data_IF_256724202541
#
_entry.id   IF_256724202541
#
_cell.length_a   1.000
_cell.length_b   1.000
_cell.length_c   1.000
_cell.angle_alpha   90.00
_cell.angle_beta   90.00
_cell.angle_gamma   90.00
#
_symmetry.space_group_name_H-M   'P 1'
#
loop_
_entity.id
_entity.type
_entity.pdbx_description
1 polymer ?
#
# COMPACT_ATOMS: atom_id res chain seq x y z
N UNK A 1 3.66 31.31 -2.40
CA UNK A 1 4.30 30.54 -1.55
C UNK A 1 5.93 31.79 -1.47
N UNK A 2 5.85 31.81 0.20
CA UNK A 2 6.73 32.63 0.29
C UNK A 2 7.84 32.09 0.52
N UNK A 3 8.34 31.08 -0.25
CA UNK A 3 9.36 29.84 0.28
C UNK A 3 10.59 30.74 0.20
N UNK A 4 11.03 31.13 -0.70
CA UNK A 4 12.65 32.43 -0.46
C UNK A 4 12.64 33.38 0.58
N UNK A 5 11.21 33.94 1.47
CA UNK A 5 11.17 34.70 2.56
C UNK A 5 11.67 34.00 3.53
N UNK A 6 11.71 32.60 4.00
CA UNK A 6 11.70 31.69 5.17
C UNK A 6 12.94 31.03 4.43
N UNK A 7 13.38 30.52 3.43
CA UNK A 7 14.63 29.83 3.55
C UNK A 7 16.05 30.60 2.35
N UNK A 8 16.85 30.43 2.57
CA UNK A 8 17.93 31.24 1.72
C UNK A 8 18.02 30.62 0.30
N UNK A 9 18.58 31.81 -0.68
CA UNK A 9 17.72 31.71 -2.22
C UNK A 9 18.81 30.89 -2.52
N UNK A 10 20.51 30.73 -2.18
CA UNK A 10 21.44 30.04 -2.58
C UNK A 10 21.30 28.58 -1.70
N UNK A 11 20.60 28.23 -0.74
CA UNK A 11 21.10 27.11 -0.26
C UNK A 11 21.00 25.14 -0.79
N UNK A 12 20.08 25.84 -1.97
CA UNK A 12 19.93 24.50 -2.93
C UNK A 12 21.56 24.27 -3.71
N UNK A 13 22.24 25.13 -4.08
CA UNK A 13 23.60 25.84 -4.93
C UNK A 13 24.79 24.55 -4.60
N UNK A 14 24.81 24.18 -3.23
CA UNK A 14 25.61 22.87 -3.53
C UNK A 14 25.13 21.83 -4.19
N UNK A 15 23.85 21.36 -3.84
CA UNK A 15 23.39 20.22 -4.32
C UNK A 15 23.27 20.49 -5.73
N UNK A 16 23.35 21.10 -6.16
CA UNK A 16 23.28 21.53 -8.15
C UNK A 16 24.49 21.70 -8.71
N UNK A 17 26.04 21.71 -8.12
CA UNK A 17 26.94 21.58 -8.45
C UNK A 17 27.65 20.44 -9.07
N UNK A 18 28.37 20.31 -9.43
CA UNK A 18 29.29 18.67 -9.56
C UNK A 18 29.61 18.39 -8.50
N UNK A 19 30.27 18.54 -7.52
CA UNK A 19 30.65 17.94 -6.15
C UNK A 19 29.08 17.82 -5.56
N UNK A 20 27.38 17.55 -5.94
CA UNK A 20 26.87 17.63 -5.52
C UNK A 20 26.76 16.21 -4.29
N UNK A 21 27.10 15.19 -4.72
CA UNK A 21 27.29 13.92 -4.11
C UNK A 21 28.02 14.31 -2.64
N UNK A 22 29.17 14.63 -3.09
CA UNK A 22 30.10 14.83 -1.71
C UNK A 22 29.21 16.13 -0.87
N UNK A 23 29.00 16.82 -1.17
CA UNK A 23 28.04 17.73 -0.62
C UNK A 23 26.35 17.18 0.81
N UNK A 24 25.55 16.25 -0.15
CA UNK A 24 24.92 15.38 0.30
C UNK A 24 25.63 14.47 1.51
N UNK A 25 26.27 13.47 1.05
CA UNK A 25 27.23 12.78 1.78
C UNK A 25 27.81 13.99 2.89
N UNK A 26 28.16 14.98 2.91
CA UNK A 26 28.20 16.07 3.95
C UNK A 26 27.12 16.06 4.95
N UNK A 27 26.35 16.61 4.44
CA UNK A 27 25.22 17.04 4.96
C UNK A 27 24.37 15.89 5.78
N UNK A 28 24.41 14.36 5.59
CA UNK A 28 24.14 13.09 6.22
C UNK A 28 24.83 13.22 7.38
N UNK A 29 26.06 13.28 7.33
CA UNK A 29 27.07 13.16 8.61
C UNK A 29 26.76 14.71 9.26
N UNK A 30 27.04 15.21 9.19
CA UNK A 30 26.84 16.59 9.90
C UNK A 30 25.03 16.30 10.26
N UNK A 31 24.00 15.91 9.58
CA UNK A 31 22.91 16.26 10.45
C UNK A 31 23.04 14.69 11.08
N UNK A 32 23.33 13.75 10.64
CA UNK A 32 23.84 12.48 12.08
C UNK A 32 24.23 12.99 13.30
N UNK A 33 25.17 13.70 12.75
CA UNK A 33 25.84 14.13 14.64
C UNK A 33 25.44 15.16 15.10
N UNK A 34 24.17 15.76 14.37
CA UNK A 34 23.25 16.81 15.32
C UNK A 34 22.37 16.37 15.51
N UNK A 35 21.71 15.05 15.25
CA UNK A 35 20.80 14.19 16.65
C UNK A 35 21.17 13.56 17.84
N UNK A 36 22.90 13.52 18.03
CA UNK A 36 23.12 13.10 19.26
C UNK A 36 23.72 14.83 20.16
N UNK A 37 23.85 15.66 19.61
CA UNK A 37 24.07 16.80 20.05
C UNK A 37 23.78 18.13 19.56
N UNK A 38 23.20 18.64 20.56
CA UNK A 38 22.40 20.40 20.65
C UNK A 38 23.30 20.87 19.69
N UNK A 39 24.79 20.76 20.61
CA UNK A 39 25.84 22.14 19.59
C UNK A 39 26.64 21.14 19.10
N UNK A 40 27.37 21.66 18.05
CA UNK A 40 28.79 21.05 18.12
C UNK A 40 29.90 21.67 17.86
N UNK A 41 31.21 21.63 18.04
CA UNK A 41 32.34 22.25 18.09
C UNK A 41 32.54 22.44 16.52
N UNK A 42 33.28 23.26 15.80
CA UNK A 42 33.67 23.17 14.63
C UNK A 42 35.18 22.42 14.05
N UNK A 43 35.86 21.98 15.43
CA UNK A 43 36.80 21.03 15.12
C UNK A 43 36.26 19.85 15.05
N UNK A 44 35.30 19.08 15.81
CA UNK A 44 35.55 17.94 16.09
C UNK A 44 34.53 17.73 14.67
N UNK A 45 33.36 18.97 13.87
CA UNK A 45 32.71 18.50 12.81
C UNK A 45 33.87 18.20 11.74
N UNK A 46 34.82 18.87 11.52
CA UNK A 46 36.51 18.65 10.92
C UNK A 46 36.91 17.05 10.72
N UNK A 47 36.89 16.67 11.77
CA UNK A 47 37.58 15.28 12.20
C UNK A 47 36.41 14.50 11.89
N UNK A 48 34.97 14.71 11.97
CA UNK A 48 34.05 13.48 11.52
C UNK A 48 33.76 13.57 10.27
N UNK A 49 33.81 14.61 10.01
CA UNK A 49 34.04 14.46 8.15
C UNK A 49 34.81 14.49 7.25
N UNK A 50 36.24 13.99 7.83
CA UNK A 50 37.47 13.79 7.11
C UNK A 50 37.82 12.08 7.70
N UNK A 51 36.95 11.80 8.31
CA UNK A 51 36.98 10.32 8.88
C UNK A 51 36.36 9.61 8.39
N UNK A 52 34.65 10.36 7.55
CA UNK A 52 34.10 9.56 7.17
C UNK A 52 33.81 9.79 5.66
N UNK A 53 34.38 10.57 4.96
CA UNK A 53 34.77 11.47 3.85
C UNK A 53 35.70 11.57 2.91
N UNK A 54 36.61 10.50 3.77
CA UNK A 54 38.51 10.76 3.02
C UNK A 54 38.44 10.60 1.97
N UNK A 55 38.00 9.23 1.24
CA UNK A 55 37.85 8.99 -0.36
C UNK A 55 37.23 10.34 -1.10
N UNK A 56 35.99 10.42 -0.70
CA UNK A 56 35.30 11.48 -1.66
C UNK A 56 35.95 12.65 -1.47
N UNK A 57 36.83 13.23 -0.42
CA UNK A 57 36.89 14.17 -0.53
C UNK A 57 38.74 14.36 -0.96
N UNK A 58 39.32 13.22 -0.80
CA UNK A 58 40.24 13.10 -2.06
C UNK A 58 40.16 13.40 -3.35
N UNK A 59 39.10 12.50 -3.76
CA UNK A 59 39.08 12.57 -5.29
C UNK A 59 37.67 13.76 -5.87
N UNK A 60 37.32 14.68 -5.12
CA UNK A 60 36.74 15.91 -5.57
C UNK A 60 37.41 16.72 -5.91
N UNK A 61 37.12 17.51 -7.40
CA UNK A 61 37.46 18.67 -7.60
C UNK A 61 36.63 19.92 -7.53
N UNK A 62 37.48 20.91 -7.28
CA UNK A 62 36.80 22.22 -6.91
C UNK A 62 37.22 23.19 -8.07
N UNK A 63 37.15 22.67 -9.06
CA UNK A 63 37.47 23.99 -10.44
C UNK A 63 36.55 25.15 -10.72
N UNK A 64 35.54 24.69 -10.25
CA UNK A 64 34.85 26.37 -10.74
C UNK A 64 34.38 27.45 -8.62
N UNK A 65 35.58 26.97 -8.08
CA UNK A 65 34.88 27.40 -6.69
C UNK A 65 35.98 28.89 -6.65
N UNK A 66 35.23 30.11 -6.13
CA UNK A 66 36.63 30.77 -6.30
C UNK A 66 37.28 30.80 -4.69
N UNK A 67 38.60 30.04 -4.61
CA UNK A 67 39.30 29.38 -3.57
C UNK A 67 40.66 29.19 -3.62
N UNK A 68 41.10 29.38 -2.60
CA UNK A 68 43.10 29.77 -2.58
C UNK A 68 43.37 28.02 -2.94
N UNK A 69 43.97 27.46 -3.87
CA UNK A 69 44.53 26.86 -4.46
C UNK A 69 45.55 25.69 -3.29
N UNK A 70 46.03 27.05 -2.10
CA UNK A 70 46.75 26.26 -0.62
C UNK A 70 45.61 25.36 -0.10
N UNK A 71 44.35 25.83 0.35
CA UNK A 71 43.31 25.24 0.92
C UNK A 71 43.41 23.90 0.91
N UNK A 72 43.00 23.20 -0.80
CA UNK A 72 42.68 22.21 -1.04
C UNK A 72 43.63 21.28 -1.53
N UNK A 73 45.04 21.41 -0.91
CA UNK A 73 45.80 20.46 -1.13
C UNK A 73 46.03 19.42 0.03
N UNK A 74 45.41 19.58 0.85
CA UNK A 74 45.17 18.49 1.91
C UNK A 74 43.96 18.46 2.36
N UNK A 75 43.77 17.11 2.76
CA UNK A 75 42.18 16.35 3.16
C UNK A 75 41.21 17.21 4.14
N UNK A 76 42.55 18.24 4.94
CA UNK A 76 41.66 18.64 6.30
C UNK A 76 41.00 20.16 5.65
N UNK A 77 42.55 21.04 5.00
CA UNK A 77 41.24 22.39 4.27
C UNK A 77 40.10 21.82 3.31
N UNK A 78 40.07 20.65 2.03
CA UNK A 78 38.62 20.15 1.62
C UNK A 78 37.76 20.13 3.01
N UNK A 79 38.11 19.59 3.75
CA UNK A 79 36.62 19.65 4.93
C UNK A 79 35.97 20.89 5.35
N UNK A 80 37.56 21.58 6.08
CA UNK A 80 37.16 23.14 6.45
C UNK A 80 36.28 24.41 5.35
N UNK A 81 36.56 23.80 4.18
CA UNK A 81 36.13 24.30 3.10
C UNK A 81 34.82 24.16 2.87
N UNK A 82 34.30 22.87 2.83
CA UNK A 82 32.72 22.05 2.53
C UNK A 82 32.24 22.64 3.31
N UNK A 83 32.25 22.91 5.11
CA UNK A 83 31.73 23.50 5.97
C UNK A 83 31.47 24.89 6.11
N UNK A 84 33.09 25.31 5.58
CA UNK A 84 32.83 27.22 5.25
C UNK A 84 31.82 27.41 3.95
N UNK A 85 31.17 26.28 2.82
CA UNK A 85 30.70 26.33 2.08
C UNK A 85 29.20 26.53 2.37
N UNK A 86 28.76 25.10 3.27
CA UNK A 86 27.50 25.01 3.92
C UNK A 86 26.83 25.71 4.59
N UNK A 87 27.87 26.79 5.30
CA UNK A 87 27.80 27.69 6.34
C UNK A 87 27.10 29.17 5.45
N UNK A 88 27.53 29.39 4.35
CA UNK A 88 27.88 30.70 3.56
C UNK A 88 26.97 30.25 2.73
N UNK A 89 26.35 29.36 2.49
CA UNK A 89 24.55 29.06 1.78
C UNK A 89 23.38 29.14 2.39
N UNK A 90 23.98 28.97 3.86
CA UNK A 90 23.08 29.03 4.67
C UNK A 90 22.55 27.25 5.36
N UNK A 91 23.21 26.41 5.37
CA UNK A 91 23.05 24.99 5.93
C UNK A 91 23.01 25.14 7.42
N UNK A 92 24.06 25.89 7.45
CA UNK A 92 24.70 26.16 9.08
C UNK A 92 25.27 27.65 9.55
N UNK A 93 24.67 27.66 11.09
CA UNK A 93 25.45 28.68 11.19
C UNK A 93 26.24 28.73 12.17
N UNK A 94 27.17 29.54 12.66
CA UNK A 94 28.36 29.68 12.97
C UNK A 94 27.73 30.31 14.01
N UNK A 95 28.07 30.23 15.83
CA UNK A 95 27.94 30.75 16.93
C UNK A 95 29.29 30.79 17.72
N UNK A 96 29.37 32.04 18.35
CA UNK A 96 30.69 32.25 18.62
C UNK A 96 30.15 31.72 20.56
N UNK A 97 30.60 30.72 20.93
CA UNK A 97 30.46 30.43 22.60
C UNK A 97 31.04 31.25 23.61
N UNK A 98 30.70 31.19 24.79
CA UNK A 98 31.08 31.88 25.78
C UNK A 98 32.36 31.63 26.29
N UNK A 99 32.71 30.33 25.62
CA UNK A 99 34.50 29.93 26.30
C UNK A 99 35.37 30.30 24.69
N UNK A 100 34.76 31.30 24.04
CA UNK A 100 35.57 31.49 22.73
C UNK A 100 35.98 30.28 21.39
N UNK A 101 35.29 29.47 21.53
CA UNK A 101 34.82 28.63 20.67
C UNK A 101 33.94 28.73 19.73
N UNK A 102 34.17 28.31 18.74
CA UNK A 102 33.14 28.10 17.52
C UNK A 102 32.43 26.87 17.15
N UNK A 103 31.08 26.91 17.55
CA UNK A 103 30.22 25.98 17.26
C UNK A 103 29.49 26.00 15.96
N UNK A 104 29.10 25.69 15.38
CA UNK A 104 28.22 25.18 14.37
C UNK A 104 26.62 24.94 14.55
N UNK A 105 25.50 25.33 14.12
CA UNK A 105 24.66 25.24 14.57
C UNK A 105 23.25 25.06 13.34
N UNK A 106 22.48 24.40 13.32
CA UNK A 106 21.26 23.75 12.49
C UNK A 106 20.19 25.14 12.53
N UNK A 107 20.08 25.83 11.21
CA UNK A 107 18.75 27.02 11.22
C UNK A 107 17.50 25.46 11.04
N UNK A 108 16.21 26.33 11.75
CA UNK A 108 15.04 25.59 11.74
C UNK A 108 14.72 24.59 10.24
N UNK A 109 15.04 25.91 9.64
CA UNK A 109 14.54 25.34 8.01
C UNK A 109 15.31 24.02 7.33
N UNK A 110 17.00 24.07 7.64
CA UNK A 110 17.83 23.38 7.37
C UNK A 110 17.37 21.98 7.95
N UNK A 111 17.29 21.86 9.45
CA UNK A 111 17.12 20.88 10.05
C UNK A 111 15.99 20.21 9.72
N UNK A 112 14.42 20.45 9.40
CA UNK A 112 13.82 19.73 8.74
C UNK A 112 14.51 19.48 7.25
N UNK A 113 14.72 20.39 6.29
CA UNK A 113 15.08 19.47 5.17
C UNK A 113 15.98 18.20 5.12
N UNK A 114 16.74 18.57 6.25
CA UNK A 114 18.18 17.30 6.47
C UNK A 114 16.63 16.01 6.99
N UNK A 115 15.91 15.99 7.83
CA UNK A 115 14.76 15.40 7.93
C UNK A 115 14.62 14.75 7.23
N UNK A 116 13.95 15.35 6.23
CA UNK A 116 12.67 14.75 5.22
C UNK A 116 14.13 14.25 4.07
N UNK A 117 15.42 14.46 4.01
CA UNK A 117 16.61 14.47 3.09
C UNK A 117 16.85 12.59 3.50
N UNK A 118 17.22 12.61 4.90
CA UNK A 118 16.97 11.18 5.48
C UNK A 118 15.90 10.48 5.00
N UNK A 119 15.07 10.81 5.57
CA UNK A 119 13.71 9.86 5.56
C UNK A 119 13.30 9.89 4.07
N UNK A 120 13.56 10.22 2.86
CA UNK A 120 14.26 9.95 1.70
C UNK A 120 15.05 8.84 1.75
N UNK A 121 15.96 9.10 1.83
CA UNK A 121 17.42 8.07 1.97
C UNK A 121 16.89 6.29 3.22
N UNK A 122 16.17 6.73 3.68
CA UNK A 122 15.46 5.36 4.46
C UNK A 122 14.71 4.43 3.78
N UNK A 123 15.84 3.59 3.15
CA UNK A 123 14.80 2.82 2.60
C UNK A 123 14.16 1.18 4.19
N UNK A 124 14.11 1.70 5.16
CA UNK A 124 13.36 0.84 6.04
C UNK A 124 11.79 0.63 6.16
N UNK A 125 11.41 -0.58 6.26
CA UNK A 125 9.82 -0.62 5.81
C UNK A 125 9.75 0.38 7.50
N UNK A 126 8.67 1.35 6.80
CA UNK A 126 8.09 2.22 7.35
C UNK A 126 7.69 1.68 8.62
N UNK A 127 7.99 2.02 10.45
CA UNK A 127 8.00 1.50 11.52
C UNK A 127 6.37 1.91 11.40
N UNK A 128 5.47 0.92 10.99
CA UNK A 128 4.15 0.96 11.79
C UNK A 128 3.66 2.20 12.09
N UNK A 129 3.25 2.94 10.89
CA UNK A 129 2.28 4.38 11.23
C UNK A 129 0.61 3.94 11.17
N UNK A 130 0.53 3.86 12.72
CA UNK A 130 -0.39 3.69 13.72
C UNK A 130 -1.25 5.30 13.49
N UNK A 131 -1.67 5.88 12.66
CA UNK A 131 -2.83 6.76 12.48
C UNK A 131 -3.80 6.90 12.36
N UNK A 132 -4.13 5.63 12.45
CA UNK A 132 -5.92 5.39 12.51
C UNK A 132 -6.41 4.83 14.13
N UNK A 133 -5.16 4.26 14.76
CA UNK A 133 -5.69 3.77 15.92
C UNK A 133 -5.01 5.26 17.07
N UNK A 134 -3.98 5.61 16.55
CA UNK A 134 -3.47 6.78 17.28
C UNK A 134 -4.85 8.23 17.31
N UNK A 135 -5.49 8.52 16.57
CA UNK A 135 -6.47 9.26 15.98
C UNK A 135 -7.73 8.49 16.85
N UNK A 136 -7.86 7.07 17.46
CA UNK A 136 -8.75 6.74 18.23
C UNK A 136 -8.71 6.94 19.66
N UNK A 137 -7.08 6.43 19.77
CA UNK A 137 -6.78 7.00 21.29
C UNK A 137 -6.62 7.96 21.40
N UNK A 138 -6.00 8.44 21.11
CA UNK A 138 -6.18 10.26 21.13
C UNK A 138 -7.66 10.53 21.60
N UNK A 139 -8.62 10.82 20.60
CA UNK A 139 -10.27 10.87 20.96
C UNK A 139 -10.66 10.53 21.82
N UNK A 140 -10.40 8.95 22.24
CA UNK A 140 -10.95 8.50 23.22
C UNK A 140 -10.18 9.02 24.47
N UNK A 141 -9.13 9.06 24.64
CA UNK A 141 -8.63 9.22 25.89
C UNK A 141 -8.99 10.79 26.40
N UNK A 142 -9.04 11.93 25.59
CA UNK A 142 -9.63 13.19 26.25
C UNK A 142 -11.30 13.32 25.79
N UNK A 143 -11.74 12.42 25.37
CA UNK A 143 -13.04 11.79 25.59
C UNK A 143 -13.46 11.83 27.37
N UNK A 144 -13.06 11.11 27.98
CA UNK A 144 -13.02 10.50 29.11
C UNK A 144 -12.59 11.37 30.50
N UNK A 145 -11.74 12.50 29.41
CA UNK A 145 -11.04 13.52 30.34
C UNK A 145 -12.30 14.84 30.39
N UNK A 146 -12.52 15.63 31.79
CA UNK A 146 -13.50 16.31 31.56
C UNK A 146 -12.63 17.90 31.16
N UNK A 147 -11.45 18.00 30.68
CA UNK A 147 -10.74 18.81 30.68
C UNK A 147 -10.92 19.57 28.88
N UNK A 148 -11.14 20.72 28.93
CA UNK A 148 -11.76 21.20 27.45
C UNK A 148 -10.26 21.31 26.71
N UNK A 149 -8.58 21.61 27.52
CA UNK A 149 -7.78 21.78 27.07
C UNK A 149 -7.55 20.52 26.12
N UNK A 150 -7.79 19.17 26.88
CA UNK A 150 -7.33 17.73 26.26
C UNK A 150 -8.09 17.50 25.46
N UNK A 151 -9.47 17.81 25.03
CA UNK A 151 -10.45 17.73 24.06
C UNK A 151 -9.70 18.52 22.92
N UNK A 152 -9.46 19.72 23.42
CA UNK A 152 -9.01 20.88 22.14
C UNK A 152 -7.50 19.96 21.27
N UNK A 153 -6.85 19.76 22.27
CA UNK A 153 -5.34 19.15 21.86
C UNK A 153 -5.49 17.87 21.15
N UNK A 154 -6.23 17.17 21.75
CA UNK A 154 -6.31 15.69 21.05
C UNK A 154 -7.45 15.71 19.93
N UNK A 155 -8.28 16.82 19.11
CA UNK A 155 -8.88 16.99 18.15
C UNK A 155 -7.76 17.82 16.89
N UNK A 156 -6.86 18.38 17.51
CA UNK A 156 -5.82 18.96 16.86
C UNK A 156 -4.62 17.80 16.19
N UNK A 157 -4.05 17.26 17.37
CA UNK A 157 -4.16 15.88 17.04
C UNK A 157 -4.46 14.61 16.25
N UNK A 158 -5.76 14.46 16.17
CA UNK A 158 -6.68 13.87 15.37
C UNK A 158 -6.79 14.67 13.96
N UNK A 159 -6.76 15.44 14.28
CA UNK A 159 -6.70 16.19 12.66
C UNK A 159 -5.39 16.45 11.89
N UNK A 160 -4.15 16.27 12.50
CA UNK A 160 -2.71 16.11 11.61
C UNK A 160 -2.56 14.59 12.01
N UNK A 161 -3.05 13.02 12.17
CA UNK A 161 -2.80 12.14 12.19
C UNK A 161 -3.77 11.63 10.87
N UNK A 162 -4.75 12.05 11.02
CA UNK A 162 -6.04 11.66 9.63
C UNK A 162 -4.93 12.81 8.28
N UNK A 163 -4.47 13.83 8.34
CA UNK A 163 -3.94 14.49 7.59
C UNK A 163 -2.54 13.25 6.76
N UNK A 164 -1.93 13.12 7.91
CA UNK A 164 -0.45 12.06 7.82
C UNK A 164 -0.92 11.01 7.01
N UNK A 165 -2.46 10.81 7.15
CA UNK A 165 -2.93 9.07 6.93
C UNK A 165 -3.31 9.08 5.64
N UNK A 166 -3.76 10.47 5.04
CA UNK A 166 -4.37 10.83 3.60
C UNK A 166 -2.87 11.01 2.90
N UNK A 167 -2.00 11.72 3.01
CA UNK A 167 -0.66 11.88 2.98
C UNK A 167 0.03 10.47 2.13
N UNK A 168 0.18 9.30 3.74
CA UNK A 168 0.60 7.96 3.32
C UNK A 168 -0.44 7.01 2.18
N UNK A 169 -1.98 7.10 2.37
CA UNK A 169 -2.46 6.74 0.86
C UNK A 169 -1.87 7.57 -0.40
N UNK A 170 -1.76 8.51 0.03
CA UNK A 170 -1.59 8.81 -1.79
C UNK A 170 -0.09 8.58 -2.20
N UNK A 171 1.41 8.75 -1.02
CA UNK A 171 2.05 8.05 -1.38
C UNK A 171 2.17 6.66 -1.83
N UNK A 172 1.35 5.03 -1.04
CA UNK A 172 1.07 4.30 -1.71
C UNK A 172 0.32 4.22 -2.78
N UNK A 173 -0.29 4.85 -3.02
CA UNK A 173 -1.11 4.82 -4.45
C UNK A 173 -0.26 4.87 -5.78
N UNK A 174 0.66 6.24 -5.31
CA UNK A 174 1.30 6.70 -6.32
C UNK A 174 2.76 5.52 -6.75
N UNK A 175 3.51 4.89 -5.48
CA UNK A 175 4.27 3.73 -5.56
C UNK A 175 3.53 2.57 -6.36
N UNK A 176 2.45 2.26 -5.98
CA UNK A 176 1.59 1.12 -6.72
C UNK A 176 1.68 1.47 -8.59
N UNK A 177 2.03 3.27 -8.49
CA UNK A 177 1.67 3.20 -10.10
C UNK A 177 2.65 3.11 -10.42
N UNK A 178 3.78 3.87 -10.05
CA UNK A 178 5.37 3.93 -10.45
C UNK A 178 5.69 2.18 -10.67
N UNK A 179 5.31 1.29 -9.69
CA UNK A 179 5.73 0.33 -9.73
C UNK A 179 5.07 -0.62 -10.95
N UNK A 180 4.00 -0.27 -11.41
CA UNK A 180 3.39 -1.26 -12.54
C UNK A 180 3.79 -0.15 -13.75
N UNK A 181 4.11 1.25 -13.77
CA UNK A 181 5.19 1.38 -15.34
C UNK A 181 6.33 1.02 -15.42
N UNK A 182 6.99 0.80 -14.44
CA UNK A 182 8.79 0.29 -14.31
C UNK A 182 8.42 -1.65 -14.87
N UNK A 183 7.54 -1.81 -13.93
CA UNK A 183 7.36 -3.50 -14.76
C UNK A 183 7.31 -3.66 -16.10
N UNK A 184 6.34 -2.19 -17.45
CA UNK A 184 6.03 -2.38 -18.44
C UNK A 184 8.14 -2.81 -19.44
N UNK A 185 8.86 -2.34 -18.90
CA UNK A 185 10.20 -2.28 -19.47
C UNK A 185 11.16 -3.47 -19.40
N UNK A 186 10.45 -3.80 -17.83
CA UNK A 186 11.17 -5.54 -17.89
C UNK A 186 11.26 -6.16 -18.83
N UNK A 187 12.48 -6.83 -19.41
CA UNK A 187 12.21 -8.22 -20.57
C UNK A 187 12.44 -9.22 -19.76
N UNK A 188 13.05 -9.88 -18.36
CA UNK A 188 13.50 -10.70 -18.37
C UNK A 188 12.64 -11.36 -17.02
N UNK A 189 11.88 -12.59 -16.84
CA UNK A 189 11.16 -13.26 -15.68
C UNK A 189 11.62 -12.79 -14.66
N UNK A 190 13.47 -13.06 -14.09
CA UNK A 190 13.45 -13.17 -13.05
C UNK A 190 13.77 -11.60 -12.73
N UNK A 191 13.41 -10.66 -13.34
CA UNK A 191 13.83 -9.31 -13.05
C UNK A 191 12.05 -8.98 -12.54
N UNK A 192 11.05 -9.64 -13.28
CA UNK A 192 9.81 -9.16 -13.12
C UNK A 192 9.41 -9.71 -11.17
N UNK A 193 9.87 -11.07 -11.15
CA UNK A 193 9.77 -11.97 -10.57
C UNK A 193 10.16 -11.20 -8.70
N UNK A 194 11.70 -10.87 -8.95
CA UNK A 194 12.59 -9.82 -7.86
C UNK A 194 11.21 -8.12 -7.36
N UNK A 195 11.15 -7.95 -8.79
CA UNK A 195 10.25 -6.64 -8.39
C UNK A 195 9.19 -7.34 -8.35
N UNK A 196 8.47 -7.79 -7.84
CA UNK A 196 7.39 -8.23 -7.60
C UNK A 196 7.15 -8.74 -6.29
N UNK A 197 8.29 -9.58 -5.91
CA UNK A 197 7.92 -10.18 -4.74
C UNK A 197 9.03 -9.41 -3.74
N UNK A 198 10.31 -8.99 -3.84
CA UNK A 198 11.09 -8.19 -3.30
C UNK A 198 10.61 -6.55 -2.95
N UNK A 199 10.29 -6.40 -4.07
CA UNK A 199 10.63 -4.84 -3.57
C UNK A 199 8.76 -4.27 -3.55
N UNK A 200 7.96 -4.73 -4.43
CA UNK A 200 6.13 -4.49 -4.50
C UNK A 200 5.76 -5.24 -3.60
N UNK A 201 6.24 -6.66 -2.96
CA UNK A 201 5.56 -7.35 -1.96
C UNK A 201 6.16 -6.89 -0.92
N UNK A 202 7.31 -6.95 -0.94
CA UNK A 202 7.69 -6.56 0.93
C UNK A 202 7.98 -4.95 1.18
N UNK A 203 8.43 -4.11 0.13
CA UNK A 203 8.22 -2.33 0.03
C UNK A 203 6.72 -2.07 0.15
N UNK A 204 5.52 -2.33 -0.75
CA UNK A 204 4.16 -1.66 -0.09
C UNK A 204 3.25 -2.73 0.40
N UNK A 205 3.90 -3.36 -0.24
CA UNK A 205 2.22 -4.17 0.73
C UNK A 205 2.13 -5.43 2.03
N UNK A 206 3.25 -5.59 2.14
CA UNK A 206 3.73 -5.74 3.64
C UNK A 206 3.68 -4.48 4.68
N UNK A 207 4.59 -3.36 4.21
CA UNK A 207 5.18 -2.19 4.70
C UNK A 207 4.14 -1.87 4.78
N UNK A 208 3.02 -1.25 4.20
CA UNK A 208 1.96 -0.34 4.08
C UNK A 208 0.44 -1.00 3.97
N UNK A 209 0.15 -1.72 3.28
CA UNK A 209 -0.99 -2.14 2.62
C UNK A 209 -1.80 -3.10 3.60
N UNK A 210 -0.63 -3.89 3.95
CA UNK A 210 -1.41 -4.68 5.14
C UNK A 210 -1.62 -4.52 6.64
N UNK A 211 -1.01 -3.27 6.88
CA UNK A 211 -0.87 -3.02 8.10
C UNK A 211 -2.41 -2.30 8.36
N UNK A 212 -2.44 -1.02 7.35
CA UNK A 212 -3.60 -0.22 7.34
C UNK A 212 -5.12 -0.90 7.15
N UNK A 213 -4.83 -2.63 6.37
CA UNK A 213 -6.05 -3.20 6.38
C UNK A 213 -6.54 -4.15 7.31
N UNK A 214 -5.41 -4.64 8.71
CA UNK A 214 -5.46 -5.39 9.53
C UNK A 214 -4.75 -4.52 10.48
N UNK A 215 -3.90 -3.96 11.12
CA UNK A 215 -3.94 -3.39 12.31
C UNK A 215 -4.45 -2.01 12.63
N UNK A 216 -4.53 -1.23 11.74
CA UNK A 216 -4.72 0.27 11.64
C UNK A 216 -5.81 0.27 10.76
N UNK A 217 -6.87 -0.70 11.14
CA UNK A 217 -7.96 -0.67 10.08
C UNK A 217 -9.16 0.42 10.06
N UNK A 218 -8.89 1.23 9.27
CA UNK A 218 -10.29 2.09 9.12
C UNK A 218 -11.77 1.35 9.47
N UNK A 219 -12.19 0.83 8.61
CA UNK A 219 -13.09 0.16 9.48
C UNK A 219 -13.84 -0.19 10.63
N UNK A 220 -12.62 -0.52 11.44
CA UNK A 220 -12.79 -0.89 13.08
C UNK A 220 -13.08 0.37 13.79
N UNK A 221 -12.11 1.20 13.65
CA UNK A 221 -12.05 2.64 14.13
C UNK A 221 -12.73 3.39 13.77
N UNK A 222 -13.43 3.60 12.15
CA UNK A 222 -14.34 5.17 11.97
C UNK A 222 -15.30 5.27 12.68
N UNK A 223 -16.36 4.20 13.02
CA UNK A 223 -17.26 4.15 14.04
C UNK A 223 -16.53 5.09 15.51
N UNK A 224 -16.01 4.60 15.90
CA UNK A 224 -15.78 4.80 17.44
C UNK A 224 -15.25 6.26 17.11
N UNK A 225 -14.42 6.91 16.24
CA UNK A 225 -13.82 8.27 15.89
C UNK A 225 -15.16 9.11 15.64
N UNK A 226 -16.42 8.74 14.64
CA UNK A 226 -17.30 9.26 14.66
C UNK A 226 -18.02 9.73 15.67
N UNK A 227 -18.47 8.81 16.22
CA UNK A 227 -19.15 9.13 17.61
C UNK A 227 -18.68 9.76 18.50
N UNK A 228 -17.59 9.91 18.92
CA UNK A 228 -16.74 10.87 19.75
C UNK A 228 -16.90 12.28 19.58
N UNK A 229 -16.59 12.59 17.90
CA UNK A 229 -16.69 13.69 17.46
C UNK A 229 -18.15 14.68 17.01
N UNK A 230 -18.75 13.27 16.79
CA UNK A 230 -20.12 13.86 17.02
C UNK A 230 -20.75 14.27 18.60
N UNK A 231 -20.84 13.96 19.39
CA UNK A 231 -20.99 14.60 20.92
C UNK A 231 -20.08 15.06 21.31
N UNK A 232 -18.56 15.72 20.13
CA UNK A 232 -18.30 16.96 20.74
C UNK A 232 -18.85 17.89 20.19
N UNK A 233 -19.22 17.64 18.79
CA UNK A 233 -20.54 18.53 18.06
C UNK A 233 -21.40 19.50 18.20
N UNK A 234 -22.50 18.05 19.39
CA UNK A 234 -23.48 18.05 19.55
C UNK A 234 -23.41 19.61 20.84
N UNK A 235 -22.24 19.14 21.69
CA UNK A 235 -22.12 19.90 22.81
C UNK A 235 -21.77 21.70 22.90
N UNK A 236 -22.63 22.26 22.40
CA UNK A 236 -21.70 23.85 22.20
C UNK A 236 -21.21 24.10 23.25
N UNK A 237 -21.50 23.73 24.98
CA UNK A 237 -20.81 24.65 26.55
C UNK A 237 -19.22 23.71 25.75
N UNK A 238 -19.23 22.62 25.39
CA UNK A 238 -17.74 22.43 25.05
C UNK A 238 -16.93 22.88 24.19
N UNK A 239 -17.94 23.08 23.58
CA UNK A 239 -17.20 23.99 21.85
C UNK A 239 -16.51 24.93 22.36
N UNK A 240 -17.47 25.78 23.30
CA UNK A 240 -17.45 27.21 23.63
C UNK A 240 -15.80 27.04 24.60
N UNK A 241 -15.97 25.73 25.77
CA UNK A 241 -14.98 25.72 26.60
C UNK A 241 -13.35 25.64 25.70
N UNK A 242 -13.69 24.57 24.55
CA UNK A 242 -12.29 24.17 24.21
C UNK A 242 -11.95 25.64 22.85
N UNK A 243 -12.24 26.22 22.46
CA UNK A 243 -12.24 27.75 22.07
C UNK A 243 -12.00 28.74 22.71
N UNK A 244 -12.55 28.81 23.56
CA UNK A 244 -11.51 29.50 24.88
C UNK A 244 -9.79 29.28 25.19
N UNK A 245 -10.08 27.86 25.17
CA UNK A 245 -8.71 27.41 25.55
C UNK A 245 -8.06 27.43 24.11
N UNK A 246 -8.16 27.38 22.99
CA UNK A 246 -7.64 27.83 21.47
C UNK A 246 -7.20 29.16 21.45
N UNK A 247 -8.12 30.14 22.20
CA UNK A 247 -7.89 31.20 22.01
C UNK A 247 -6.61 32.10 22.89
N UNK A 248 -6.46 31.12 24.42
CA UNK A 248 -5.28 31.47 24.79
C UNK A 248 -3.94 30.89 24.40
N UNK A 249 -3.82 29.88 23.52
CA UNK A 249 -2.98 29.26 22.68
C UNK A 249 -2.51 30.03 21.58
N UNK A 250 -3.32 31.24 21.62
CA UNK A 250 -3.49 32.10 20.01
C UNK A 250 -3.41 31.36 19.06
N UNK A 251 -4.10 30.12 18.54
CA UNK A 251 -4.56 29.23 17.38
C UNK A 251 -5.71 30.05 16.81
N UNK A 252 -6.28 31.71 17.08
CA UNK A 252 -7.45 32.11 16.14
C UNK A 252 -6.95 33.45 17.04
N UNK A 253 -7.85 34.73 16.28
CA UNK A 253 -8.13 35.97 16.80
C UNK A 253 -9.17 36.46 17.30
N UNK A 254 -10.19 35.65 17.22
CA UNK A 254 -11.43 35.60 18.02
C UNK A 254 -12.21 34.37 18.46
N UNK A 255 -12.82 34.22 19.35
CA UNK A 255 -13.20 33.25 20.29
C UNK A 255 -14.11 32.39 18.32
N UNK A 256 -15.17 33.51 18.01
CA UNK A 256 -15.80 32.98 16.92
C UNK A 256 -15.05 32.48 15.98
N UNK A 257 -14.00 32.59 15.46
CA UNK A 257 -13.01 32.59 14.81
C UNK A 257 -12.05 30.92 15.02
N UNK A 258 -11.79 30.94 16.74
CA UNK A 258 -11.52 29.46 17.36
C UNK A 258 -12.83 28.39 16.96
N UNK A 259 -13.99 28.87 17.28
CA UNK A 259 -14.73 27.69 17.43
C UNK A 259 -15.30 27.27 15.90
N UNK A 260 -14.93 28.31 15.16
CA UNK A 260 -15.36 27.96 13.58
C UNK A 260 -14.61 26.87 12.94
N UNK A 261 -13.29 26.70 13.62
CA UNK A 261 -12.01 26.15 13.24
C UNK A 261 -12.07 24.63 13.72
N UNK A 262 -12.57 25.21 15.02
CA UNK A 262 -12.76 23.79 15.61
C UNK A 262 -13.77 22.67 15.08
N UNK A 263 -15.07 23.38 14.67
CA UNK A 263 -16.06 22.96 14.08
C UNK A 263 -15.63 22.38 12.60
N UNK A 264 -14.84 23.24 12.32
CA UNK A 264 -14.29 22.49 10.65
C UNK A 264 -13.63 21.54 10.40
N UNK A 265 -12.41 21.49 11.45
CA UNK A 265 -11.36 20.30 11.96
C UNK A 265 -12.69 18.83 12.36
N UNK A 266 -13.72 18.83 13.10
CA UNK A 266 -14.46 18.16 13.54
C UNK A 266 -14.92 17.36 12.17
N UNK A 267 -15.67 18.32 11.15
CA UNK A 267 -16.03 17.89 10.03
C UNK A 267 -15.61 17.51 9.11
N UNK A 268 -13.93 18.11 8.75
CA UNK A 268 -13.09 17.66 7.89
C UNK A 268 -12.58 16.16 8.44
N UNK A 269 -12.71 15.58 9.42
CA UNK A 269 -12.28 14.70 9.90
C UNK A 269 -13.25 13.66 9.87
N UNK A 270 -14.30 13.73 10.21
CA UNK A 270 -15.72 13.12 9.83
C UNK A 270 -15.60 12.39 8.17
N UNK A 271 -15.79 13.28 7.74
CA UNK A 271 -16.06 13.38 5.80
C UNK A 271 -14.72 12.53 5.55
N UNK A 272 -13.55 12.86 6.18
CA UNK A 272 -12.47 12.38 5.63
C UNK A 272 -12.62 10.40 5.97
N UNK A 273 -12.93 10.63 7.09
CA UNK A 273 -13.48 9.35 7.47
C UNK A 273 -14.41 7.98 6.81
N UNK A 274 -15.63 9.35 6.10
CA UNK A 274 -16.19 8.07 5.54
C UNK A 274 -15.79 8.30 4.04
N UNK A 275 -15.08 8.96 3.75
CA UNK A 275 -14.55 8.22 2.18
C UNK A 275 -13.77 7.87 1.95
N UNK A 276 -12.81 7.65 3.10
CA UNK A 276 -11.32 7.08 3.34
C UNK A 276 -11.41 5.76 2.24
N UNK A 277 -12.70 4.73 2.76
CA UNK A 277 -12.97 3.08 2.53
C UNK A 277 -12.91 3.47 0.91
N UNK A 278 -14.16 4.32 0.35
CA UNK A 278 -14.29 4.29 -1.18
C UNK A 278 -13.39 4.57 -2.25
N UNK A 279 -12.46 5.87 -1.32
CA UNK A 279 -12.02 7.28 -2.09
C UNK A 279 -10.30 6.38 -2.01
N UNK A 280 -9.38 5.76 -1.32
CA UNK A 280 -8.21 5.82 -0.99
C UNK A 280 -8.06 3.75 -1.31
N UNK A 281 -8.81 3.50 0.09
CA UNK A 281 -8.63 1.92 0.21
C UNK A 281 -9.00 0.88 -1.30
N UNK A 282 -10.06 1.01 -1.43
CA UNK A 282 -11.27 0.20 -3.09
C UNK A 282 -9.91 0.65 -3.83
N UNK A 283 -9.41 2.35 -4.28
CA UNK A 283 -8.42 2.19 -5.51
C UNK A 283 -7.40 1.58 -5.78
N UNK A 284 -6.51 1.76 -4.18
CA UNK A 284 -5.31 1.29 -4.15
C UNK A 284 -5.95 0.17 -4.55
N UNK A 285 -6.58 -0.91 -3.97
CA UNK A 285 -7.16 -2.65 -4.45
C UNK A 285 -6.85 -2.72 -5.39
N UNK A 286 -7.64 -1.52 -6.26
CA UNK A 286 -8.09 -2.17 -7.43
C UNK A 286 -6.66 -2.00 -8.30
N UNK A 287 -5.37 -0.96 -8.24
CA UNK A 287 -4.68 -0.40 -8.96
C UNK A 287 -3.57 -2.21 -8.37
N UNK A 288 -3.53 -2.12 -7.15
CA UNK A 288 -2.89 -3.64 -6.62
C UNK A 288 -3.22 -4.77 -7.27
N UNK A 289 -4.64 -5.04 -7.62
CA UNK A 289 -4.95 -6.22 -8.33
C UNK A 289 -4.91 -5.92 -10.05
N UNK A 290 -4.72 -5.03 -10.42
CA UNK A 290 -4.43 -4.16 -12.07
C UNK A 290 -2.46 -4.58 -11.79
N UNK A 291 -1.96 -4.03 -10.83
CA UNK A 291 -0.37 -4.87 -11.20
C UNK A 291 -0.23 -5.62 -11.05
N UNK A 292 -1.10 -6.74 -10.43
CA UNK A 292 -0.69 -8.26 -10.34
C UNK A 292 -0.71 -9.06 -11.13
N UNK A 293 -1.98 -8.94 -11.58
CA UNK A 293 -2.28 -9.61 -12.86
C UNK A 293 -1.75 -9.09 -14.56
N UNK A 294 -0.88 -8.02 -14.15
CA UNK A 294 -0.02 -7.50 -14.89
C UNK A 294 1.10 -8.35 -14.98
N UNK A 295 1.86 -8.34 -14.04
CA UNK A 295 2.59 -9.13 -13.16
C UNK A 295 2.52 -10.66 -13.49
N UNK A 296 1.57 -11.20 -13.61
CA UNK A 296 1.55 -12.83 -13.57
C UNK A 296 1.08 -12.84 -15.27
N UNK A 297 0.35 -12.41 -15.91
CA UNK A 297 0.43 -12.19 -17.39
C UNK A 297 1.80 -12.27 -18.21
N UNK A 298 2.57 -11.24 -17.56
CA UNK A 298 4.17 -11.08 -18.07
C UNK A 298 4.98 -12.05 -17.97
N UNK A 299 4.75 -12.46 -16.29
CA UNK A 299 5.39 -14.13 -16.40
C UNK A 299 5.40 -14.84 -17.53
N UNK A 300 4.09 -15.08 -17.32
CA UNK A 300 3.32 -16.47 -17.83
C UNK A 300 4.05 -15.87 -20.34
N UNK A 301 4.05 -14.46 -20.22
CA UNK A 301 4.06 -14.56 -21.70
C UNK A 301 6.00 -14.33 -21.81
N UNK A 302 6.51 -14.21 -20.89
CA UNK A 302 8.23 -14.64 -20.64
C UNK A 302 8.47 -15.66 -20.49
N UNK A 303 7.24 -16.96 -20.07
CA UNK A 303 7.50 -18.42 -19.53
C UNK A 303 7.55 -18.89 -21.08
N UNK A 304 6.03 -18.04 -21.36
CA UNK A 304 5.84 -19.23 -22.49
C UNK A 304 6.53 -19.16 -23.87
N UNK A 305 7.40 -18.05 -24.20
CA UNK A 305 7.73 -17.27 -25.70
C UNK A 305 7.79 -18.36 -26.31
N UNK A 306 8.65 -19.02 -26.38
CA UNK A 306 8.69 -20.10 -27.20
C UNK A 306 7.44 -21.19 -27.46
N UNK A 307 6.44 -20.98 -27.06
CA UNK A 307 5.01 -22.27 -27.51
C UNK A 307 3.69 -21.19 -27.41
N UNK A 308 3.67 -19.57 -27.20
CA UNK A 308 2.88 -18.90 -27.49
C UNK A 308 2.87 -17.59 -28.48
N UNK A 309 1.94 -17.76 -29.52
CA UNK A 309 1.84 -16.75 -30.66
C UNK A 309 1.63 -15.53 -30.37
N UNK A 310 0.98 -14.94 -28.65
CA UNK A 310 1.11 -14.22 -28.50
C UNK A 310 2.46 -13.32 -27.78
N UNK A 311 2.89 -14.26 -27.49
CA UNK A 311 4.59 -14.05 -26.47
C UNK A 311 5.06 -13.43 -27.84
N UNK A 312 5.60 -14.53 -28.46
CA UNK A 312 5.87 -13.91 -30.67
C UNK A 312 5.74 -13.04 -30.98
N UNK A 313 4.43 -12.78 -30.88
CA UNK A 313 3.37 -10.92 -31.29
C UNK A 313 4.45 -9.87 -30.49
N UNK A 314 4.01 -10.15 -29.37
CA UNK A 314 4.63 -9.38 -28.62
C UNK A 314 6.58 -8.61 -28.63
N UNK A 315 7.20 -10.11 -29.05
CA UNK A 315 8.36 -10.15 -29.34
C UNK A 315 8.55 -8.96 -30.67
N UNK A 316 7.77 -9.26 -31.65
CA UNK A 316 7.69 -8.78 -33.28
C UNK A 316 7.31 -7.55 -32.83
N UNK A 317 6.16 -7.18 -32.20
CA UNK A 317 6.11 -5.70 -32.00
C UNK A 317 7.09 -4.75 -31.34
N UNK A 318 7.79 -5.32 -29.86
CA UNK A 318 9.02 -4.46 -29.64
C UNK A 318 10.12 -4.27 -30.27
N UNK A 319 10.80 -5.87 -31.00
CA UNK A 319 12.14 -5.31 -32.50
C UNK A 319 10.94 -4.33 -32.98
N UNK A 320 10.01 -4.44 -33.97
CA UNK A 320 9.70 -3.18 -34.71
C UNK A 320 9.37 -1.94 -34.46
N UNK A 321 9.29 -1.95 -33.08
CA UNK A 321 9.10 -0.18 -32.60
C UNK A 321 10.42 0.47 -31.99
N UNK A 322 11.47 -0.27 -31.81
CA UNK A 322 12.70 0.15 -31.29
C UNK A 322 13.74 0.25 -32.63
N UNK A 323 13.51 -0.20 -33.92
CA UNK A 323 14.43 -0.22 -34.97
C UNK A 323 13.88 1.27 -35.87
N UNK A 324 14.84 1.31 -35.72
CA UNK A 324 14.47 3.03 -37.34
C UNK A 324 14.25 2.65 -38.11
N UNK A 325 14.54 1.03 -38.84
CA UNK A 325 14.33 0.84 -40.05
C UNK A 325 13.44 -0.38 -39.81
N UNK A 326 12.29 -0.48 -39.06
CA UNK A 326 11.01 -1.01 -39.22
C UNK A 326 10.64 -1.20 -40.41
N UNK A 327 10.17 -0.49 -41.58
CA UNK A 327 9.67 -0.87 -43.14
C UNK A 327 10.33 -1.54 -43.24
N UNK A 328 11.63 -1.79 -43.46
CA UNK A 328 12.34 -2.72 -44.17
C UNK A 328 12.17 -4.32 -43.42
N UNK A 329 12.50 -4.48 -42.36
CA UNK A 329 11.63 -5.38 -41.87
C UNK A 329 10.00 -6.16 -41.75
N UNK A 330 9.31 -5.26 -41.71
CA UNK A 330 8.44 -5.45 -42.06
C UNK A 330 8.19 -6.44 -43.89
N UNK A 331 9.10 -5.47 -44.71
CA UNK A 331 8.61 -6.14 -45.56
C UNK A 331 9.38 -7.85 -46.15
N UNK A 332 10.82 -7.37 -45.39
CA UNK A 332 11.41 -9.00 -45.27
C UNK A 332 9.87 -10.06 -44.50
N UNK A 333 9.17 -9.69 -43.47
CA UNK A 333 8.34 -10.60 -42.71
C UNK A 333 6.84 -10.59 -43.35
N UNK A 334 6.91 -9.49 -44.56
CA UNK A 334 5.14 -9.66 -45.60
C UNK A 334 5.62 -10.70 -45.96
N UNK A 335 6.38 -12.00 -46.70
CA UNK A 335 5.99 -13.22 -47.22
C UNK A 335 5.67 -14.36 -46.45
N UNK A 336 6.11 -13.78 -45.27
CA UNK A 336 6.06 -15.41 -44.08
C UNK A 336 4.66 -14.86 -43.60
N UNK A 337 3.94 -14.11 -43.74
CA UNK A 337 2.11 -14.07 -43.73
C UNK A 337 1.72 -14.16 -44.86
N UNK A 338 1.15 -15.51 -44.83
CA UNK A 338 0.34 -15.70 -46.16
C UNK A 338 -1.48 -15.18 -45.35
N UNK A 339 -1.86 -14.19 -45.78
CA UNK A 339 -3.15 -13.71 -45.30
C UNK A 339 -4.13 -14.39 -46.45
N UNK A 340 -4.84 -15.45 -46.17
CA UNK A 340 -5.64 -15.77 -46.77
C UNK A 340 -6.49 -15.23 -47.00
N UNK A 341 -6.62 -14.26 -49.01
CA UNK A 341 -7.67 -13.51 -49.49
C UNK A 341 -8.43 -14.68 -49.07
N UNK A 342 -10.31 -14.01 -47.97
CA UNK A 342 -11.23 -14.52 -47.90
C UNK A 342 -11.58 -14.32 -49.61
N UNK A 343 -12.02 -14.58 -50.22
CA UNK A 343 -12.50 -14.88 -51.23
C UNK A 343 -13.97 -14.67 -51.92
N UNK A 344 -14.20 -15.00 -50.77
CA UNK A 344 -15.93 -15.59 -50.49
C UNK A 344 -16.79 -15.29 -49.15
N UNK A 345 -17.83 -14.29 -49.02
CA UNK A 345 -18.90 -14.22 -48.48
C UNK A 345 -19.61 -15.29 -48.68
N UNK A 346 -19.92 -16.39 -48.42
CA UNK A 346 -20.74 -17.65 -48.64
C UNK A 346 -22.23 -17.08 -47.48
N UNK A 347 -23.69 -17.41 -48.28
CA UNK A 347 -24.54 -17.71 -46.98
C UNK A 347 -23.92 -18.39 -45.60
N UNK A 348 -23.24 -19.73 -45.62
CA UNK A 348 -22.34 -20.11 -44.67
C UNK A 348 -21.91 -19.04 -43.73
N UNK A 349 -21.21 -18.00 -44.27
CA UNK A 349 -20.20 -16.92 -43.75
C UNK A 349 -21.03 -15.78 -42.95
N UNK A 350 -22.90 -15.73 -43.03
CA UNK A 350 -23.65 -14.79 -43.10
C UNK A 350 -23.89 -15.13 -41.15
N UNK A 351 -23.89 -14.52 -40.34
CA UNK A 351 -23.94 -14.22 -38.85
C UNK A 351 -25.86 -14.72 -38.52
N UNK A 352 -26.22 -16.17 -38.86
CA UNK A 352 -27.64 -16.40 -38.44
C UNK A 352 -27.59 -16.07 -36.99
N UNK A 353 -28.53 -15.34 -36.73
CA UNK A 353 -29.28 -15.36 -35.28
C UNK A 353 -29.37 -16.62 -35.28
N UNK A 354 -28.91 -17.80 -34.67
CA UNK A 354 -29.32 -18.92 -34.05
C UNK A 354 -30.27 -18.57 -32.86
N UNK A 355 -31.60 -18.69 -33.30
CA UNK A 355 -32.96 -19.02 -32.33
C UNK A 355 -32.42 -19.57 -31.62
N UNK A 356 -32.50 -18.88 -29.71
CA UNK A 356 -31.84 -19.80 -28.84
C UNK A 356 -32.73 -20.59 -28.69
N UNK A 357 -32.57 -22.19 -28.38
CA UNK A 357 -32.99 -23.36 -27.94
C UNK A 357 -33.37 -22.69 -26.32
N UNK A 358 -34.69 -22.89 -26.72
CA UNK A 358 -35.42 -22.90 -24.88
C UNK A 358 -34.31 -23.78 -24.13
N UNK A 359 -33.40 -23.21 -23.40
CA UNK A 359 -32.62 -23.80 -22.11
C UNK A 359 -33.75 -23.49 -21.28
N UNK A 360 -33.67 -25.08 -20.80
CA UNK A 360 -34.79 -25.20 -19.35
C UNK A 360 -33.39 -24.26 -18.28
N UNK A 361 -34.26 -23.24 -17.71
CA UNK A 361 -33.45 -22.19 -16.88
C UNK A 361 -32.86 -23.43 -15.83
N UNK A 362 -31.53 -23.17 -16.63
CA UNK A 362 -30.47 -23.44 -15.42
C UNK A 362 -30.01 -21.55 -14.83
N UNK A 363 -29.92 -21.64 -13.77
CA UNK A 363 -29.79 -20.65 -13.19
C UNK A 363 -28.47 -20.01 -13.05
N UNK A 364 -27.26 -19.50 -14.20
CA UNK A 364 -26.13 -19.14 -14.52
C UNK A 364 -26.57 -17.93 -14.28
N UNK A 365 -25.64 -18.03 -13.15
CA UNK A 365 -25.04 -16.42 -12.14
C UNK A 365 -24.28 -15.63 -13.16
N UNK A 366 -24.87 -14.68 -14.21
CA UNK A 366 -23.89 -14.12 -14.63
C UNK A 366 -24.07 -12.48 -14.05
N UNK A 367 -22.25 -13.14 -13.31
CA UNK A 367 -21.96 -11.50 -12.65
C UNK A 367 -21.60 -10.56 -14.11
N UNK A 368 -22.68 -9.82 -13.98
CA UNK A 368 -22.92 -8.58 -14.45
C UNK A 368 -21.81 -7.77 -13.50
N UNK A 369 -20.23 -7.37 -13.87
CA UNK A 369 -19.68 -6.42 -13.58
C UNK A 369 -20.36 -4.76 -13.59
N UNK A 370 -20.28 -4.34 -12.88
CA UNK A 370 -21.04 -2.37 -12.91
C UNK A 370 -22.41 -2.46 -12.28
N UNK A 371 -22.91 -3.00 -11.01
CA UNK A 371 -23.36 -2.25 -10.27
C UNK A 371 -23.00 -3.19 -8.65
N UNK A 372 -22.70 -2.38 -7.61
CA UNK A 372 -22.80 -2.60 -6.39
C UNK A 372 -24.27 -3.76 -6.42
N UNK A 373 -24.23 -4.72 -5.50
CA UNK A 373 -25.30 -5.11 -5.68
C UNK A 373 -26.32 -4.86 -4.34
N UNK A 374 -27.62 -4.67 -5.08
CA UNK A 374 -28.34 -4.24 -3.55
C UNK A 374 -28.12 -5.04 -2.54
N UNK A 375 -28.15 -4.06 -1.71
CA UNK A 375 -27.76 -4.93 0.23
C UNK A 375 -29.02 -5.96 0.19
N UNK A 376 -30.15 -5.93 -0.39
CA UNK A 376 -31.41 -6.90 -0.30
C UNK A 376 -31.28 -8.23 -1.41
N UNK A 377 -30.61 -8.35 -2.46
CA UNK A 377 -30.29 -8.90 -3.41
C UNK A 377 -29.08 -9.99 -2.53
N UNK A 378 -28.05 -9.09 -1.93
CA UNK A 378 -26.89 -10.00 -1.22
C UNK A 378 -27.34 -10.80 -0.02
N UNK A 379 -28.22 -10.25 0.69
CA UNK A 379 -29.40 -10.83 1.89
C UNK A 379 -30.32 -11.94 1.14
N UNK A 380 -30.68 -11.95 0.21
CA UNK A 380 -31.13 -13.06 -0.17
C UNK A 380 -30.31 -14.31 -1.01
N UNK A 381 -29.26 -13.62 -1.27
CA UNK A 381 -28.48 -14.51 -2.19
C UNK A 381 -27.92 -15.42 -0.69
N UNK A 382 -26.89 -14.54 0.13
CA UNK A 382 -26.78 -15.40 1.44
C UNK A 382 -27.97 -16.25 2.06
N UNK A 383 -28.99 -15.92 2.51
CA UNK A 383 -30.45 -16.98 2.67
C UNK A 383 -30.53 -17.66 1.51
N UNK A 384 -30.35 -18.01 0.64
CA UNK A 384 -30.40 -19.19 -0.32
C UNK A 384 -29.74 -19.78 -0.51
N UNK A 385 -28.34 -19.64 -0.31
CA UNK A 385 -26.94 -20.12 0.21
C UNK A 385 -27.00 -20.76 1.52
N UNK A 386 -27.38 -20.15 2.40
CA UNK A 386 -27.12 -20.80 3.65
C UNK A 386 -28.85 -21.99 3.85
N UNK A 387 -29.96 -21.80 3.18
CA UNK A 387 -30.95 -22.86 3.15
C UNK A 387 -30.21 -24.13 2.20
N UNK A 388 -29.64 -24.28 1.14
CA UNK A 388 -29.50 -24.98 -0.17
C UNK A 388 -27.81 -25.72 0.95
N UNK A 389 -27.16 -24.94 1.01
CA UNK A 389 -25.32 -25.59 1.80
C UNK A 389 -25.59 -24.89 3.17
N UNK A 390 -26.62 -25.10 4.24
CA UNK A 390 -26.42 -24.52 5.30
C UNK A 390 -26.07 -25.96 6.43
N UNK A 391 -26.02 -25.43 7.58
CA UNK A 391 -25.75 -26.69 8.26
C UNK A 391 -26.80 -28.10 8.28
N UNK A 392 -27.97 -27.62 8.67
CA UNK A 392 -29.38 -28.45 8.46
C UNK A 392 -29.09 -29.12 7.40
N UNK A 393 -28.94 -28.33 6.15
CA UNK A 393 -28.66 -29.43 4.96
C UNK A 393 -28.24 -30.45 4.82
N UNK A 394 -26.31 -29.51 5.36
CA UNK A 394 -25.38 -31.40 5.56
C UNK A 394 -25.72 -31.73 6.56
N UNK A 395 -26.41 -31.88 7.27
CA UNK A 395 -26.83 -32.72 8.39
C UNK A 395 -27.72 -33.94 7.61
N UNK A 396 -28.83 -33.17 7.18
CA UNK A 396 -29.97 -34.09 6.47
C UNK A 396 -28.82 -34.85 5.62
N UNK A 397 -28.19 -34.05 4.38
CA UNK A 397 -27.65 -34.92 3.42
C UNK A 397 -26.73 -36.18 3.97
N UNK A 398 -26.12 -36.22 5.05
CA UNK A 398 -25.24 -37.06 5.69
C UNK A 398 -25.84 -38.00 6.49
N UNK A 399 -27.12 -37.82 7.07
CA UNK A 399 -27.95 -38.63 8.05
C UNK A 399 -29.15 -39.47 6.84
N UNK A 400 -29.52 -38.66 5.61
CA UNK A 400 -30.14 -39.62 4.67
C UNK A 400 -28.78 -40.61 3.73
N UNK A 401 -27.99 -40.15 3.65
CA UNK A 401 -26.53 -41.36 3.12
C UNK A 401 -26.03 -42.06 3.97
N UNK A 402 -26.18 -41.79 5.72
CA UNK A 402 -25.76 -43.24 6.39
C UNK A 402 -26.67 -44.27 6.57
N UNK A 403 -28.08 -43.59 6.10
CA UNK A 403 -29.39 -44.46 6.09
C UNK A 403 -29.43 -45.01 7.85
N UNK A 404 -29.58 -46.60 7.59
CA UNK A 404 -29.67 -47.38 8.86
C UNK A 404 -28.31 -48.07 9.50
N UNK A 405 -27.33 -47.27 8.41
CA UNK A 405 -26.00 -47.48 8.98
C UNK A 405 -25.28 -46.65 9.89
N UNK A 406 -25.04 -47.35 10.94
CA UNK A 406 -23.80 -46.44 12.54
C UNK A 406 -22.82 -45.91 11.33
N UNK A 407 -22.05 -46.60 10.38
CA UNK A 407 -20.53 -45.95 10.05
C UNK A 407 -20.77 -46.76 8.38
N UNK A 408 -20.38 -45.72 7.58
CA UNK A 408 -19.99 -45.64 6.09
C UNK A 408 -18.62 -44.78 5.78
N UNK A 409 -18.19 -45.51 5.11
CA UNK A 409 -16.80 -45.25 4.40
C UNK A 409 -17.44 -44.27 3.02
N UNK A 410 -16.24 -43.45 2.76
CA UNK A 410 -15.85 -42.63 1.28
C UNK A 410 -16.69 -43.12 0.07
N UNK A 411 -15.87 -44.65 -0.24
CA UNK A 411 -16.12 -45.69 -1.39
C UNK A 411 -17.52 -45.68 -1.24
N UNK A 412 -18.73 -45.85 -0.66
CA UNK A 412 -20.13 -46.04 -0.87
C UNK A 412 -20.47 -44.70 -1.50
N UNK A 413 -19.87 -43.15 -1.19
CA UNK A 413 -20.60 -42.08 -1.57
C UNK A 413 -20.70 -42.39 -3.27
N UNK A 414 -22.26 -41.84 -3.64
CA UNK A 414 -22.23 -41.68 -5.37
C UNK A 414 -22.18 -40.36 -5.56
N UNK A 415 -20.83 -40.20 -6.07
CA UNK A 415 -20.65 -38.34 -6.40
C UNK A 415 -20.68 -38.53 -7.79
N UNK A 416 -22.25 -38.24 -7.98
CA UNK A 416 -22.77 -37.93 -9.63
C UNK A 416 -23.04 -36.65 -9.92
N UNK A 417 -23.64 -35.35 -9.04
CA UNK A 417 -23.71 -34.47 -9.27
C UNK A 417 -22.43 -33.39 -8.42
N UNK A 418 -21.93 -32.66 -8.93
CA UNK A 418 -21.21 -31.33 -8.22
C UNK A 418 -22.15 -30.71 -6.55
N UNK A 419 -23.31 -31.26 -6.66
CA UNK A 419 -24.22 -31.10 -5.09
C UNK A 419 -23.88 -32.14 -4.11
N UNK A 420 -23.66 -33.02 -4.96
CA UNK A 420 -23.20 -34.50 -3.93
C UNK A 420 -21.56 -34.24 -3.50
N UNK A 421 -20.60 -34.13 -4.39
CA UNK A 421 -19.27 -33.50 -4.29
C UNK A 421 -18.93 -32.41 -3.15
N UNK A 422 -19.69 -30.97 -2.97
CA UNK A 422 -19.58 -29.81 -2.10
C UNK A 422 -20.07 -30.36 -1.17
N UNK A 423 -21.32 -31.35 -0.58
CA UNK A 423 -22.33 -31.58 0.31
C UNK A 423 -21.04 -32.56 1.08
N UNK A 424 -20.39 -33.31 0.25
CA UNK A 424 -19.14 -33.77 0.79
C UNK A 424 -18.16 -33.36 1.79
N UNK A 425 -17.26 -32.15 0.86
CA UNK A 425 -16.44 -31.66 1.67
C UNK A 425 -17.05 -30.41 3.16
N UNK A 426 -18.45 -30.09 2.36
CA UNK A 426 -19.33 -29.65 3.62
C UNK A 426 -19.36 -30.25 4.97
N UNK A 427 -19.50 -31.34 4.91
CA UNK A 427 -19.55 -32.79 5.58
C UNK A 427 -18.45 -32.89 6.34
N UNK A 428 -16.83 -33.01 5.76
CA UNK A 428 -15.53 -32.56 6.51
C UNK A 428 -15.42 -31.48 7.32
N UNK A 429 -16.04 -30.34 6.69
CA UNK A 429 -15.28 -28.75 7.15
C UNK A 429 -16.21 -28.74 8.35
N UNK A 430 -17.81 -29.41 8.10
CA UNK A 430 -18.74 -29.17 9.31
C UNK A 430 -18.56 -30.60 10.46
N UNK A 431 -17.90 -31.46 10.67
CA UNK A 431 -17.58 -32.23 11.56
C UNK A 431 -16.94 -32.12 12.87
N UNK A 432 -16.38 -31.05 12.78
CA UNK A 432 -15.67 -30.28 14.53
C UNK A 432 -16.48 -29.87 14.89
N UNK A 433 -17.73 -28.90 14.72
CA UNK A 433 -19.00 -28.41 15.03
C UNK A 433 -19.72 -28.87 16.40
N UNK A 434 -20.04 -28.82 17.31
CA UNK A 434 -20.49 -29.27 18.49
C UNK A 434 -21.84 -30.17 18.15
N UNK A 435 -22.97 -28.85 17.08
CA UNK A 435 -23.93 -29.20 16.48
C UNK A 435 -24.08 -30.77 15.59
N UNK A 436 -22.98 -30.88 14.80
CA UNK A 436 -23.13 -32.08 14.25
C UNK A 436 -23.62 -32.92 14.91
N UNK A 437 -24.54 -34.53 14.01
CA UNK A 437 -25.21 -35.36 14.43
C UNK A 437 -23.97 -36.51 13.73
N UNK A 438 -22.94 -36.44 13.29
CA UNK A 438 -22.02 -36.71 13.01
C UNK A 438 -20.37 -36.64 13.41
N UNK A 439 -19.59 -37.75 12.90
CA UNK A 439 -17.88 -37.23 13.05
C UNK A 439 -17.54 -38.04 11.96
N UNK A 440 -16.60 -37.41 11.04
CA UNK A 440 -15.49 -37.40 10.09
C UNK A 440 -14.50 -38.25 10.60
N UNK A 441 -14.06 -39.36 10.57
CA UNK A 441 -12.40 -39.64 10.98
C UNK A 441 -11.80 -39.77 9.12
N UNK A 442 -10.93 -39.07 9.31
CA UNK A 442 -10.37 -39.02 7.95
C UNK A 442 -9.00 -40.51 7.86
N UNK A 443 -9.20 -41.15 6.84
CA UNK A 443 -8.00 -42.09 6.61
C UNK A 443 -6.91 -41.84 5.44
N UNK A 444 -5.88 -42.52 5.56
CA UNK A 444 -4.54 -42.17 4.61
C UNK A 444 -5.02 -42.48 3.20
N UNK A 445 -5.32 -41.50 2.28
CA UNK A 445 -5.78 -41.57 0.84
C UNK A 445 -6.85 -40.70 0.07
N UNK A 446 -6.42 -40.93 -0.83
CA UNK A 446 -7.80 -39.99 -1.79
C UNK A 446 -8.33 -40.86 -2.71
N UNK A 447 -9.62 -40.91 -2.51
CA UNK A 447 -11.04 -41.51 -3.17
C UNK A 447 -11.28 -40.74 -4.47
N UNK A 448 -11.32 -41.47 -5.87
CA UNK A 448 -11.73 -40.53 -6.99
C UNK A 448 -12.89 -41.40 -7.64
N UNK A 449 -14.40 -40.95 -7.95
CA UNK A 449 -15.29 -41.23 -8.75
C UNK A 449 -15.93 -40.60 -9.59
N UNK A 450 -15.76 -40.53 -10.48
CA UNK A 450 -17.08 -39.71 -11.88
C UNK A 450 -15.54 -38.27 -12.15
N UNK A 451 -14.27 -38.20 -11.93
CA UNK A 451 -13.69 -36.90 -12.20
C UNK A 451 -13.36 -36.07 -10.68
N UNK A 452 -14.28 -36.49 -9.48
CA UNK A 452 -14.05 -36.07 -8.22
C UNK A 452 -13.08 -36.51 -7.58
N UNK A 453 -11.96 -35.66 -6.93
CA UNK A 453 -11.58 -36.40 -5.60
C UNK A 453 -11.94 -36.04 -4.35
N UNK A 454 -11.87 -36.86 -3.23
CA UNK A 454 -12.35 -36.51 -1.88
C UNK A 454 -11.35 -37.24 -0.70
N UNK A 455 -10.95 -36.94 0.16
CA UNK A 455 -10.25 -37.83 1.45
C UNK A 455 -10.80 -39.44 1.64
N UNK A 456 -9.82 -40.21 1.49
CA UNK A 456 -10.71 -41.30 2.34
C UNK A 456 -11.12 -40.85 3.62
N UNK A 457 -12.42 -41.14 3.82
CA UNK A 457 -12.58 -41.13 5.06
C UNK A 457 -13.88 -42.17 5.63
N UNK A 458 -13.98 -42.11 6.85
CA UNK A 458 -15.04 -42.64 7.55
C UNK A 458 -16.06 -41.65 8.46
N UNK A 459 -17.40 -41.61 8.23
CA UNK A 459 -18.52 -41.05 8.60
C UNK A 459 -19.20 -42.17 9.82
N UNK A 460 -19.32 -41.64 10.53
CA UNK A 460 -19.72 -42.16 12.08
C UNK A 460 -20.83 -41.44 12.38
N UNK A 461 -22.21 -41.75 13.11
CA UNK A 461 -23.10 -41.09 13.43
C UNK A 461 -22.36 -41.30 15.14
N UNK A 462 -22.60 -40.13 15.25
CA UNK A 462 -22.79 -39.20 16.61
C UNK A 462 -23.99 -39.80 18.15
N UNK A 463 -23.31 -40.80 18.67
CA UNK A 463 -24.36 -41.02 20.27
C UNK A 463 -25.02 -39.77 20.63
N UNK A 464 -26.32 -39.78 20.44
CA UNK A 464 -27.12 -38.77 21.68
C UNK A 464 -26.62 -39.48 23.03
N UNK A 465 -25.74 -38.44 23.84
CA UNK A 465 -25.75 -38.81 24.91
C UNK A 465 -26.95 -37.94 25.58
N UNK A 466 -27.76 -39.54 26.32
CA UNK A 466 -28.53 -38.85 27.33
C UNK A 466 -28.68 -37.60 28.07
#
# INVERSE_FOLDING_TARGET
>A
MKFFEAVPSELFSPLASPNRILYADALDVLYAAYQENLKIREDVLYSMLRGRLEQELADATFEDEDIDEEELRDISGRARFLIRKLCSKGWFEKERGDDFEEYITIPNYSSRLLELFHQLCDDSPARGYSYVFGTFSVLKTADDSNNAYDKMTALYSAYDNTTALISLLQMVYHNVKHYFQTQIDMQDVNQVLAAHFNDFGQKVVEAYIRPLKIKDSVPKYRVPIQSVLRRWEEDDTLLIAMANEALRDKRGKTLEDCRADLLRKIFWIEERYDNLEKDYLEEIDTQVRRYTRAATQKIENLTNRDQSVRGNLNVLLTVLSRNRRASELVDQIQPAFQLYEQSFLSEKSLWYRKRPEKRTKTASVLIQDDQAPNTEEQVRAAQLLQSKYGRAAVNAYVQGWLGDADIRCSEELSLEKDKDYIMSLLAILGSKDASAGYVVQELDGIFCKNGYSIPQMQIRRKEKKP
#
